data_IF_146163955894
#
_entry.id   IF_146163955894
#
_cell.length_a   1.000
_cell.length_b   1.000
_cell.length_c   1.000
_cell.angle_alpha   90.00
_cell.angle_beta   90.00
_cell.angle_gamma   90.00
#
_symmetry.space_group_name_H-M   'P 1'
#
loop_
_entity.id
_entity.type
_entity.pdbx_description
1 polymer ?
#
# COMPACT_ATOMS: atom_id res chain seq x y z
N UNK A 1 -53.72 12.79 -14.58
CA UNK A 1 -52.07 12.02 -14.26
C UNK A 1 -52.14 10.22 -13.99
N UNK A 2 -52.03 9.86 -14.61
CA UNK A 2 -51.79 8.30 -14.61
C UNK A 2 -50.93 7.34 -14.13
N UNK A 3 -51.34 7.28 -12.59
CA UNK A 3 -50.30 6.57 -11.45
C UNK A 3 -49.85 5.30 -12.07
N UNK A 4 -48.66 4.77 -12.71
CA UNK A 4 -48.14 2.89 -12.51
C UNK A 4 -48.33 2.47 -11.41
N UNK A 5 -48.99 2.00 -11.19
CA UNK A 5 -48.74 0.70 -9.99
C UNK A 5 -47.81 0.10 -10.68
N UNK A 6 -47.25 -0.90 -9.54
CA UNK A 6 -45.59 -1.39 -9.42
C UNK A 6 -46.34 -2.33 -9.09
N UNK A 7 -46.02 -3.51 -9.76
CA UNK A 7 -45.80 -4.74 -8.71
C UNK A 7 -44.99 -5.56 -8.24
N UNK A 8 -45.41 -6.07 -7.01
CA UNK A 8 -44.41 -6.63 -6.61
C UNK A 8 -43.15 -7.77 -7.23
N UNK A 9 -43.61 -8.21 -8.08
CA UNK A 9 -43.48 -9.34 -9.27
C UNK A 9 -42.24 -8.83 -9.64
N UNK A 10 -42.69 -7.25 -10.41
CA UNK A 10 -42.15 -6.64 -11.21
C UNK A 10 -40.43 -6.07 -10.09
N UNK A 11 -40.44 -5.45 -8.84
CA UNK A 11 -39.38 -5.27 -8.30
C UNK A 11 -38.53 -6.77 -7.82
N UNK A 12 -39.29 -7.72 -7.75
CA UNK A 12 -38.48 -8.99 -7.19
C UNK A 12 -37.40 -9.62 -8.22
N UNK A 13 -38.25 -9.51 -9.72
CA UNK A 13 -37.44 -10.05 -11.18
C UNK A 13 -36.14 -9.15 -10.99
N UNK A 14 -36.31 -7.68 -10.85
CA UNK A 14 -34.82 -6.99 -11.25
C UNK A 14 -34.04 -7.14 -9.73
N UNK A 15 -34.34 -7.42 -8.61
CA UNK A 15 -33.20 -7.27 -7.35
C UNK A 15 -32.47 -8.87 -7.64
N UNK A 16 -33.18 -10.50 -8.09
CA UNK A 16 -32.80 -11.11 -8.89
C UNK A 16 -32.07 -11.21 -9.76
N UNK A 17 -31.80 -10.13 -10.62
CA UNK A 17 -31.42 -10.22 -12.08
C UNK A 17 -30.17 -9.45 -11.12
N UNK A 18 -30.45 -8.46 -10.45
CA UNK A 18 -29.24 -7.85 -10.10
C UNK A 18 -28.13 -8.26 -9.27
N UNK A 19 -28.39 -9.55 -7.84
CA UNK A 19 -28.08 -10.68 -7.55
C UNK A 19 -27.04 -11.41 -7.74
N UNK A 20 -27.81 -12.08 -9.40
CA UNK A 20 -27.09 -12.81 -10.39
C UNK A 20 -25.81 -12.05 -10.50
N UNK A 21 -25.95 -10.98 -11.17
CA UNK A 21 -24.90 -10.29 -12.27
C UNK A 21 -23.57 -10.09 -10.44
N UNK A 22 -24.20 -9.66 -9.53
CA UNK A 22 -23.33 -9.12 -8.36
C UNK A 22 -22.82 -10.17 -7.80
N UNK A 23 -23.12 -11.80 -7.96
CA UNK A 23 -22.67 -12.81 -7.27
C UNK A 23 -21.34 -13.09 -8.22
N UNK A 24 -21.37 -12.81 -9.73
CA UNK A 24 -20.27 -13.07 -10.42
C UNK A 24 -19.61 -12.02 -10.75
N UNK A 25 -20.13 -10.89 -10.45
CA UNK A 25 -18.47 -9.70 -9.92
C UNK A 25 -17.79 -9.82 -8.83
N UNK A 26 -18.79 -10.29 -7.64
CA UNK A 26 -17.32 -10.37 -6.37
C UNK A 26 -16.44 -11.24 -6.70
N UNK A 27 -15.91 -12.01 -6.91
CA UNK A 27 -15.28 -13.35 -7.20
C UNK A 27 -13.85 -12.24 -7.64
N UNK A 28 -14.19 -11.87 -9.16
CA UNK A 28 -13.23 -11.31 -10.38
C UNK A 28 -13.15 -9.83 -9.64
N UNK A 29 -13.46 -9.73 -9.21
CA UNK A 29 -13.67 -7.63 -8.32
C UNK A 29 -11.84 -7.98 -7.31
N UNK A 30 -12.59 -9.11 -6.07
CA UNK A 30 -11.58 -9.60 -5.79
C UNK A 30 -10.26 -9.79 -5.96
N UNK A 31 -10.16 -10.92 -6.89
CA UNK A 31 -8.73 -11.15 -7.84
C UNK A 31 -8.35 -9.99 -8.27
N UNK A 32 -9.04 -8.83 -9.07
CA UNK A 32 -8.29 -7.83 -9.66
C UNK A 32 -7.75 -6.87 -8.36
N UNK A 33 -8.49 -6.39 -6.94
CA UNK A 33 -7.79 -6.00 -5.90
C UNK A 33 -6.96 -6.14 -5.44
N UNK A 34 -6.48 -7.95 -5.53
CA UNK A 34 -5.08 -8.41 -5.11
C UNK A 34 -4.13 -7.90 -6.15
N UNK A 35 -4.44 -8.29 -7.09
CA UNK A 35 -3.27 -8.06 -8.28
C UNK A 35 -2.85 -6.16 -8.37
N UNK A 36 -3.80 -5.57 -7.82
CA UNK A 36 -3.99 -3.83 -8.15
C UNK A 36 -2.79 -4.07 -6.84
N UNK A 37 -3.07 -4.46 -5.70
CA UNK A 37 -2.02 -3.98 -4.57
C UNK A 37 -0.58 -4.72 -4.78
N UNK A 38 -0.81 -5.59 -5.46
CA UNK A 38 0.71 -6.16 -5.79
C UNK A 38 1.55 -5.51 -7.02
N UNK A 39 0.87 -4.78 -7.90
CA UNK A 39 1.70 -3.66 -8.49
C UNK A 39 1.48 -2.89 -7.83
N UNK A 40 1.41 -2.31 -7.11
CA UNK A 40 1.77 -0.96 -5.96
C UNK A 40 2.79 -1.43 -5.19
N UNK A 41 2.90 -2.49 -4.37
CA UNK A 41 4.47 -2.80 -4.09
C UNK A 41 5.00 -3.32 -4.97
N UNK A 42 4.97 -3.91 -5.65
CA UNK A 42 6.21 -3.69 -6.86
C UNK A 42 6.60 -2.22 -7.55
N UNK A 43 5.74 -1.23 -7.44
CA UNK A 43 5.97 0.11 -8.03
C UNK A 43 6.75 0.75 -6.66
N UNK A 44 6.07 0.80 -5.51
CA UNK A 44 6.89 1.35 -4.30
C UNK A 44 8.69 0.37 -4.53
N UNK A 45 8.39 -0.80 -4.83
CA UNK A 45 10.26 -1.32 -4.68
C UNK A 45 10.61 -1.16 -5.38
N UNK A 46 10.29 -0.20 -6.81
CA UNK A 46 11.02 -0.08 -8.11
C UNK A 46 11.58 1.19 -7.64
N UNK A 47 11.11 2.50 -6.96
CA UNK A 47 10.94 3.83 -6.39
C UNK A 47 12.15 3.33 -5.54
N UNK A 48 11.76 2.55 -4.49
CA UNK A 48 12.95 2.39 -3.43
C UNK A 48 14.37 2.31 -4.12
N UNK A 49 14.07 1.46 -5.52
CA UNK A 49 15.84 0.82 -5.02
C UNK A 49 16.07 2.12 -6.21
N UNK A 50 15.31 3.11 -7.16
CA UNK A 50 16.00 4.18 -7.98
C UNK A 50 16.69 4.71 -6.75
N UNK A 51 15.79 4.86 -5.69
CA UNK A 51 16.89 5.80 -4.82
C UNK A 51 17.88 5.21 -4.28
N UNK A 52 18.08 4.27 -3.90
CA UNK A 52 19.23 3.67 -3.47
C UNK A 52 20.38 3.72 -4.50
N UNK A 53 20.01 3.73 -6.19
CA UNK A 53 21.08 3.44 -6.84
C UNK A 53 20.90 5.66 -6.90
N UNK A 54 20.70 6.24 -6.75
CA UNK A 54 21.07 7.67 -6.48
C UNK A 54 21.84 8.00 -5.52
N UNK A 55 21.50 7.18 -4.51
CA UNK A 55 22.02 7.46 -3.07
C UNK A 55 23.90 6.54 -3.19
N UNK A 56 23.59 5.68 -4.11
CA UNK A 56 25.23 5.17 -4.86
C UNK A 56 26.15 5.87 -5.43
N UNK A 57 25.17 6.68 -6.63
CA UNK A 57 25.58 7.57 -7.04
C UNK A 57 26.42 8.98 -6.87
N UNK A 58 25.72 9.30 -5.67
CA UNK A 58 25.91 10.62 -4.87
C UNK A 58 27.01 10.06 -3.82
N UNK A 59 26.79 8.98 -3.35
CA UNK A 59 28.14 8.45 -2.42
C UNK A 59 28.93 7.33 -2.49
N UNK A 60 30.44 7.60 -3.79
CA UNK A 60 31.11 7.04 -3.89
C UNK A 60 30.61 5.54 -3.78
N UNK A 61 29.76 5.12 -4.60
CA UNK A 61 29.49 3.63 -4.57
C UNK A 61 29.16 2.91 -3.55
N UNK A 62 28.30 3.50 -2.50
CA UNK A 62 28.37 3.14 -1.24
C UNK A 62 26.78 3.12 -0.92
N UNK A 63 26.48 1.86 -0.60
CA UNK A 63 24.73 2.01 0.04
C UNK A 63 24.73 2.57 1.27
N UNK A 64 23.60 3.30 1.87
CA UNK A 64 23.29 3.57 3.04
C UNK A 64 23.62 2.74 4.18
N UNK A 65 24.47 3.12 5.02
CA UNK A 65 25.23 2.43 6.30
C UNK A 65 24.18 2.84 7.69
N UNK A 66 24.29 1.44 8.28
CA UNK A 66 23.50 1.72 9.85
C UNK A 66 24.72 1.82 10.37
N UNK A 67 25.17 3.46 10.99
CA UNK A 67 26.38 3.36 11.72
C UNK A 67 25.83 2.48 13.31
N UNK A 68 25.95 1.28 13.46
CA UNK A 68 26.07 1.07 14.69
C UNK A 68 25.94 -0.76 15.09
N UNK A 69 26.66 -1.42 15.10
CA UNK A 69 26.16 -2.74 15.52
C UNK A 69 26.19 -2.95 17.08
N UNK A 70 25.58 -2.01 17.62
CA UNK A 70 25.27 -1.88 19.13
C UNK A 70 24.32 -1.31 19.58
N UNK A 71 23.07 -1.63 19.06
CA UNK A 71 22.09 -0.71 19.06
C UNK A 71 20.84 -1.67 18.99
N UNK A 72 19.47 -1.54 19.61
CA UNK A 72 18.53 -2.63 19.38
C UNK A 72 17.86 -2.28 18.16
N UNK A 73 17.45 -3.46 17.35
CA UNK A 73 17.11 -3.44 15.95
C UNK A 73 16.17 -1.96 15.56
N UNK A 74 15.95 -1.14 15.85
CA UNK A 74 15.37 -0.21 15.67
C UNK A 74 15.97 0.88 14.74
N UNK A 75 17.12 0.54 14.90
CA UNK A 75 18.21 1.63 14.00
C UNK A 75 18.17 0.68 12.30
N UNK A 76 17.53 -0.33 12.21
CA UNK A 76 17.44 -0.44 10.61
C UNK A 76 16.69 0.15 9.81
N UNK A 77 15.91 1.20 10.38
CA UNK A 77 15.32 1.88 9.46
C UNK A 77 16.19 3.41 9.57
N UNK A 78 17.34 3.65 9.58
CA UNK A 78 18.00 4.86 9.26
C UNK A 78 18.60 4.97 7.91
N UNK A 79 18.64 4.08 7.04
CA UNK A 79 18.59 4.16 5.37
C UNK A 79 17.56 4.57 5.12
N UNK A 80 16.18 3.91 5.54
CA UNK A 80 14.83 4.29 4.86
C UNK A 80 14.83 6.21 5.22
N UNK A 81 15.17 7.05 6.16
CA UNK A 81 15.06 7.93 6.75
C UNK A 81 16.17 8.78 6.18
N UNK A 82 17.39 8.48 5.59
CA UNK A 82 18.65 8.94 4.98
C UNK A 82 17.56 8.54 3.51
N UNK A 83 17.03 8.06 3.21
CA UNK A 83 16.68 8.10 1.30
C UNK A 83 15.32 9.12 1.41
N UNK A 84 14.52 9.13 2.62
CA UNK A 84 13.54 9.84 2.67
C UNK A 84 14.13 11.55 2.63
N UNK A 85 14.80 11.42 3.43
CA UNK A 85 15.73 13.27 3.79
C UNK A 85 15.89 13.55 2.27
N UNK A 86 16.51 13.00 1.71
CA UNK A 86 17.69 13.09 0.97
C UNK A 86 17.11 13.52 -0.38
N UNK A 87 15.88 12.33 -0.77
CA UNK A 87 15.23 12.35 -2.08
C UNK A 87 14.26 11.99 -2.19
N UNK A 88 13.66 12.70 -1.12
CA UNK A 88 11.98 13.09 -1.22
C UNK A 88 11.35 11.80 -1.30
N UNK A 89 11.72 10.40 -0.77
CA UNK A 89 11.03 9.51 -0.97
C UNK A 89 9.58 9.66 0.07
N UNK A 90 8.49 9.46 -0.80
CA UNK A 90 7.75 9.85 0.03
C UNK A 90 7.12 8.54 1.30
N UNK A 91 6.42 8.56 2.74
CA UNK A 91 6.14 7.69 3.65
C UNK A 91 5.31 6.65 3.35
N UNK A 92 4.41 6.76 2.00
CA UNK A 92 3.90 5.64 1.48
C UNK A 92 4.35 4.74 0.61
N UNK A 93 5.63 5.15 0.22
CA UNK A 93 6.58 4.21 -0.26
C UNK A 93 6.88 2.92 0.42
N UNK A 94 7.01 2.86 2.00
CA UNK A 94 7.33 2.08 2.37
C UNK A 94 6.08 1.25 3.00
N UNK A 95 5.24 0.79 3.21
CA UNK A 95 3.82 0.50 3.43
C UNK A 95 4.05 -0.70 1.56
N UNK A 96 3.55 -1.94 2.50
CA UNK A 96 3.05 -2.92 1.15
C UNK A 96 1.44 -2.79 1.14
N UNK A 97 0.30 -2.62 0.26
CA UNK A 97 -1.17 -2.46 0.16
C UNK A 97 -1.18 -3.73 0.83
N UNK A 98 -0.70 -4.81 0.15
CA UNK A 98 -0.98 -5.97 0.50
C UNK A 98 -1.31 -6.84 1.23
N UNK A 99 -0.06 -6.25 2.28
CA UNK A 99 0.25 -6.74 3.57
C UNK A 99 0.37 -5.43 4.75
N UNK A 100 -0.75 -4.77 5.20
CA UNK A 100 -0.83 -3.39 6.13
C UNK A 100 -0.32 -4.13 7.26
N UNK A 101 -0.20 -5.14 7.57
CA UNK A 101 0.14 -5.62 9.28
C UNK A 101 1.89 -5.84 9.58
N UNK A 102 2.63 -5.54 8.72
CA UNK A 102 3.75 -5.79 8.44
C UNK A 102 4.31 -4.48 8.72
N UNK A 103 4.01 -3.29 8.94
CA UNK A 103 3.94 -2.23 9.81
C UNK A 103 2.42 -1.39 10.45
N UNK A 104 2.07 -1.83 11.71
CA UNK A 104 1.56 -1.58 12.37
C UNK A 104 2.52 -0.62 12.95
N UNK A 105 2.06 0.43 12.83
CA UNK A 105 2.43 1.61 13.65
C UNK A 105 2.04 1.23 15.25
N UNK A 106 1.48 0.64 15.92
CA UNK A 106 0.99 0.59 17.40
C UNK A 106 2.63 -0.74 17.79
N UNK A 107 2.82 -1.39 17.09
CA UNK A 107 3.98 -2.03 17.91
C UNK A 107 5.37 -2.01 17.72
N UNK A 108 5.50 -0.55 16.92
CA UNK A 108 7.27 0.13 17.22
C UNK A 108 6.87 1.36 18.01
N UNK A 109 7.50 1.17 18.94
CA UNK A 109 7.30 2.24 19.92
C UNK A 109 8.11 3.71 19.88
N UNK A 110 7.65 4.66 19.78
CA UNK A 110 8.24 5.82 19.72
C UNK A 110 8.83 6.66 18.47
N UNK A 111 9.66 5.89 17.73
CA UNK A 111 9.97 6.02 16.16
C UNK A 111 9.33 6.80 15.10
N UNK A 112 8.13 6.32 14.89
CA UNK A 112 7.37 7.08 13.38
C UNK A 112 6.16 8.39 13.97
N UNK A 113 6.18 9.04 15.30
CA UNK A 113 5.23 10.29 15.74
C UNK A 113 6.02 11.21 15.57
N UNK A 114 7.24 11.20 15.14
CA UNK A 114 7.48 12.73 14.49
C UNK A 114 7.65 12.79 13.06
N UNK A 115 6.70 11.94 12.50
CA UNK A 115 6.60 11.75 10.30
C UNK A 115 5.37 12.65 9.74
N UNK A 116 4.70 13.57 11.00
CA UNK A 116 3.51 14.88 10.54
C UNK A 116 4.28 15.67 9.40
#
# INVERSE_FOLDING_TARGET
MKIRRFTLIELLVVIAIIAILAAMLLPALNKARATARVATCKGNMKSMAQGLLLYSGDSADTLPFHPGKTGPVWNSLYWMQTLRNNYSLGNKLWYCAGNPEVFNTTSTPGYIQGLG
#
